data_IF_200487120179
#
_entry.id   IF_200487120179
#
_cell.length_a   1.000
_cell.length_b   1.000
_cell.length_c   1.000
_cell.angle_alpha   90.00
_cell.angle_beta   90.00
_cell.angle_gamma   90.00
#
_symmetry.space_group_name_H-M   'P 1'
#
loop_
_entity.id
_entity.type
_entity.pdbx_description
1 polymer ?
#
# COMPACT_ATOMS: atom_id res chain seq x y z
N UNK A 1 -4.45 -11.57 38.18
CA UNK A 1 -4.15 -10.62 36.88
C UNK A 1 -3.16 -10.46 36.86
N UNK A 2 -1.96 -11.48 37.39
CA UNK A 2 -0.61 -11.62 37.33
C UNK A 2 -0.48 -13.13 35.94
N UNK A 3 -1.32 -13.94 36.03
CA UNK A 3 -1.24 -14.96 35.35
C UNK A 3 -1.99 -15.29 33.85
N UNK A 4 -2.59 -14.31 33.59
CA UNK A 4 -3.07 -13.83 32.05
C UNK A 4 -1.68 -12.84 31.09
N UNK A 5 -1.32 -12.30 31.73
CA UNK A 5 -0.05 -11.61 31.21
C UNK A 5 1.15 -12.95 30.86
N UNK A 6 1.30 -13.57 31.91
CA UNK A 6 2.58 -14.61 31.52
C UNK A 6 1.72 -15.84 30.31
N UNK A 7 0.51 -15.74 30.35
CA UNK A 7 0.39 -16.50 29.37
C UNK A 7 0.39 -16.72 28.10
N UNK A 8 -0.05 -15.02 27.72
CA UNK A 8 0.13 -14.15 26.53
C UNK A 8 1.70 -14.16 26.06
N UNK A 9 2.67 -13.28 26.69
CA UNK A 9 4.19 -13.39 26.65
C UNK A 9 4.46 -14.79 25.99
N UNK A 10 4.21 -16.26 26.56
CA UNK A 10 4.52 -17.65 26.27
C UNK A 10 3.91 -17.81 24.77
N UNK A 11 2.83 -17.75 24.85
CA UNK A 11 2.42 -17.79 23.32
C UNK A 11 2.90 -16.73 21.94
N UNK A 12 3.41 -15.26 22.51
CA UNK A 12 3.92 -14.65 21.70
C UNK A 12 5.59 -15.62 21.31
N UNK A 13 6.48 -16.23 22.27
CA UNK A 13 7.53 -16.30 22.13
C UNK A 13 7.35 -18.28 21.39
N UNK A 14 6.07 -18.67 21.75
CA UNK A 14 5.93 -19.52 20.94
C UNK A 14 6.18 -19.77 19.74
N UNK A 15 5.03 -18.18 19.01
CA UNK A 15 5.02 -18.18 17.07
C UNK A 15 6.27 -17.54 16.95
N UNK A 16 7.10 -16.27 17.71
CA UNK A 16 8.28 -16.22 17.22
C UNK A 16 9.56 -17.55 17.22
N UNK A 17 9.35 -18.79 18.32
CA UNK A 17 10.04 -20.19 17.97
C UNK A 17 9.77 -20.37 16.63
N UNK A 18 8.57 -20.37 16.07
CA UNK A 18 7.87 -21.28 14.81
C UNK A 18 8.18 -20.21 13.84
N UNK A 19 8.34 -19.11 13.67
CA UNK A 19 9.15 -18.35 12.51
C UNK A 19 10.84 -18.94 12.64
N UNK A 20 11.70 -18.49 13.91
CA UNK A 20 13.05 -19.06 13.74
C UNK A 20 13.34 -20.54 13.49
N UNK A 21 11.94 -21.20 13.62
CA UNK A 21 12.26 -23.09 13.53
C UNK A 21 12.06 -23.21 11.80
N UNK A 22 11.37 -22.31 11.20
CA UNK A 22 11.12 -22.26 9.98
C UNK A 22 12.19 -21.83 9.14
N UNK A 23 13.31 -21.50 9.84
CA UNK A 23 14.67 -21.23 8.67
C UNK A 23 15.36 -22.60 8.98
N UNK A 24 15.21 -23.32 7.88
CA UNK A 24 15.56 -24.51 7.54
C UNK A 24 16.96 -23.95 7.07
N UNK A 25 17.92 -24.09 7.20
CA UNK A 25 18.61 -23.70 6.19
C UNK A 25 19.21 -24.03 5.20
N UNK A 26 18.39 -23.65 3.78
CA UNK A 26 18.47 -23.74 2.37
C UNK A 26 19.81 -24.66 2.15
N UNK A 27 20.05 -25.98 1.68
CA UNK A 27 21.46 -26.41 1.18
C UNK A 27 21.88 -26.01 0.01
N UNK A 28 22.38 -25.46 -0.77
CA UNK A 28 23.41 -24.91 -1.54
C UNK A 28 23.44 -25.49 -3.02
N UNK A 29 23.23 -27.29 -2.62
CA UNK A 29 23.25 -27.93 -3.39
C UNK A 29 21.97 -28.19 -4.49
N UNK A 30 20.57 -27.77 -3.88
CA UNK A 30 19.54 -27.54 -4.49
C UNK A 30 19.62 -26.38 -5.56
N UNK A 31 20.49 -25.55 -5.63
CA UNK A 31 20.29 -24.61 -6.73
C UNK A 31 21.64 -25.22 -7.72
N UNK A 32 22.52 -26.09 -7.22
CA UNK A 32 23.25 -26.22 -8.26
C UNK A 32 23.42 -27.35 -8.81
N UNK A 33 21.92 -28.37 -8.33
CA UNK A 33 21.64 -29.69 -8.71
C UNK A 33 21.28 -28.80 -10.57
N UNK A 34 22.34 -29.22 -11.19
CA UNK A 34 21.71 -28.99 -12.89
C UNK A 34 20.68 -30.80 -13.26
N UNK A 35 19.37 -30.97 -13.05
CA UNK A 35 18.45 -31.67 -13.56
C UNK A 35 19.03 -32.55 -14.64
N UNK A 36 19.49 -33.55 -14.38
CA UNK A 36 20.03 -34.92 -15.56
C UNK A 36 19.16 -34.51 -16.64
N UNK A 37 20.10 -34.42 -17.87
CA UNK A 37 19.49 -33.51 -19.08
C UNK A 37 18.46 -35.08 -19.38
N UNK A 38 17.64 -34.77 -20.01
CA UNK A 38 16.66 -35.46 -20.40
C UNK A 38 17.17 -36.15 -22.19
N UNK A 39 17.25 -37.62 -21.46
CA UNK A 39 18.18 -38.67 -22.70
C UNK A 39 17.25 -38.73 -23.96
N UNK A 40 17.71 -37.83 -25.03
CA UNK A 40 17.56 -38.02 -26.31
C UNK A 40 18.08 -38.58 -26.60
N UNK A 41 18.44 -39.65 -26.56
CA UNK A 41 19.30 -40.59 -27.69
C UNK A 41 18.96 -40.88 -28.66
N UNK A 42 19.11 -39.93 -29.94
CA UNK A 42 19.01 -40.44 -31.36
C UNK A 42 20.37 -39.77 -31.61
N UNK A 43 21.53 -40.61 -32.26
CA UNK A 43 22.77 -39.65 -32.88
C UNK A 43 24.19 -40.15 -31.97
N UNK A 44 24.10 -41.39 -31.77
CA UNK A 44 25.92 -40.97 -31.62
C UNK A 44 26.20 -41.92 -32.34
N UNK A 45 27.13 -41.74 -33.44
CA UNK A 45 28.09 -42.60 -33.80
C UNK A 45 29.18 -42.91 -33.30
N UNK A 46 30.35 -44.14 -33.39
CA UNK A 46 31.15 -44.40 -32.08
C UNK A 46 32.14 -43.95 -32.92
N UNK A 47 33.03 -43.48 -32.11
CA UNK A 47 34.69 -43.55 -32.74
C UNK A 47 36.00 -43.47 -31.23
N UNK A 48 36.31 -44.54 -30.96
CA UNK A 48 37.27 -44.57 -30.07
C UNK A 48 38.92 -43.86 -29.96
N UNK A 49 39.41 -43.33 -29.02
CA UNK A 49 40.35 -43.47 -28.46
C UNK A 49 41.50 -42.56 -29.31
N UNK A 50 41.97 -41.38 -28.76
CA UNK A 50 42.90 -40.66 -29.28
C UNK A 50 42.87 -39.32 -28.10
N UNK A 51 43.98 -39.33 -27.32
CA UNK A 51 44.02 -38.06 -26.28
C UNK A 51 43.02 -37.67 -24.99
N UNK A 52 43.84 -37.98 -23.95
CA UNK A 52 43.23 -37.82 -22.75
C UNK A 52 43.57 -35.87 -22.09
N UNK A 53 44.11 -35.36 -22.95
CA UNK A 53 43.95 -33.75 -22.37
C UNK A 53 42.86 -33.27 -23.67
N UNK A 54 42.73 -33.54 -25.04
CA UNK A 54 41.48 -33.16 -25.90
C UNK A 54 40.08 -33.72 -25.04
N UNK A 55 40.13 -34.79 -24.67
CA UNK A 55 39.04 -35.58 -23.26
C UNK A 55 38.56 -33.95 -22.53
N UNK A 56 39.56 -33.75 -22.11
CA UNK A 56 39.22 -32.76 -20.90
C UNK A 56 39.14 -31.39 -21.59
N UNK A 57 39.39 -31.06 -22.93
CA UNK A 57 39.17 -30.10 -23.82
C UNK A 57 37.57 -30.27 -24.43
N UNK A 58 36.90 -31.20 -24.76
CA UNK A 58 36.05 -31.74 -25.42
C UNK A 58 34.71 -31.52 -24.04
N UNK A 59 35.38 -31.84 -22.74
CA UNK A 59 34.30 -32.34 -22.08
C UNK A 59 34.27 -30.69 -21.33
N UNK A 60 34.80 -29.67 -21.16
CA UNK A 60 34.39 -28.08 -21.25
C UNK A 60 33.26 -27.60 -22.14
N UNK A 61 33.24 -27.88 -23.35
CA UNK A 61 32.52 -27.45 -24.39
C UNK A 61 30.92 -28.18 -24.29
N UNK A 62 30.91 -29.36 -23.59
CA UNK A 62 29.81 -30.07 -22.98
C UNK A 62 29.17 -29.53 -21.60
N UNK A 63 29.97 -28.54 -20.99
CA UNK A 63 29.50 -28.03 -20.08
C UNK A 63 28.87 -26.94 -20.07
N UNK A 64 27.43 -26.55 -19.28
CA UNK A 64 26.55 -25.43 -19.76
C UNK A 64 27.43 -24.06 -18.70
N UNK A 65 28.83 -23.72 -18.76
CA UNK A 65 29.64 -22.68 -18.03
C UNK A 65 30.56 -22.76 -18.92
N UNK A 66 30.73 -24.03 -19.70
CA UNK A 66 32.20 -23.40 -20.40
C UNK A 66 33.33 -23.87 -19.52
N UNK A 67 34.53 -23.07 -19.75
CA UNK A 67 35.86 -22.70 -19.04
C UNK A 67 35.53 -22.17 -17.50
N UNK A 68 34.99 -21.76 -17.34
CA UNK A 68 34.24 -21.03 -16.33
C UNK A 68 34.05 -22.12 -14.97
N UNK A 69 33.27 -22.85 -15.54
CA UNK A 69 33.62 -24.20 -14.40
C UNK A 69 34.60 -24.69 -14.00
N UNK A 70 35.43 -24.34 -14.99
CA UNK A 70 36.81 -25.11 -14.30
C UNK A 70 37.62 -24.50 -13.11
N UNK A 71 36.91 -23.41 -12.78
CA UNK A 71 36.98 -22.56 -11.44
C UNK A 71 36.39 -22.65 -10.29
N UNK A 72 36.72 -23.13 -9.34
CA UNK A 72 36.23 -23.23 -8.13
C UNK A 72 34.83 -21.78 -7.76
N UNK A 73 34.13 -22.71 -6.78
CA UNK A 73 32.97 -22.08 -6.64
C UNK A 73 33.30 -20.91 -5.65
N UNK A 74 34.29 -20.66 -5.23
CA UNK A 74 34.50 -19.66 -4.27
C UNK A 74 35.22 -18.72 -5.00
N UNK A 75 36.08 -18.98 -6.15
CA UNK A 75 36.71 -17.57 -7.27
C UNK A 75 35.84 -16.99 -7.75
N UNK A 76 34.81 -18.13 -8.42
CA UNK A 76 33.38 -17.34 -9.18
C UNK A 76 32.54 -16.60 -8.40
N UNK A 77 32.58 -16.75 -7.04
CA UNK A 77 31.67 -16.25 -6.33
C UNK A 77 32.53 -14.52 -5.85
N UNK A 78 33.78 -14.69 -5.76
CA UNK A 78 34.80 -13.82 -5.88
C UNK A 78 34.78 -13.01 -7.03
N UNK A 79 34.57 -13.63 -7.96
CA UNK A 79 34.85 -12.89 -9.57
C UNK A 79 33.57 -11.93 -9.60
N UNK A 80 32.24 -12.62 -8.61
CA UNK A 80 30.48 -11.75 -8.67
C UNK A 80 30.76 -10.43 -7.97
N UNK A 81 31.81 -11.30 -6.84
CA UNK A 81 32.06 -9.07 -6.09
C UNK A 81 32.45 -7.98 -6.83
N UNK A 82 32.43 -8.40 -7.87
CA UNK A 82 33.55 -7.17 -8.69
C UNK A 82 32.45 -6.69 -9.68
N UNK A 83 31.62 -7.32 -9.93
CA UNK A 83 30.15 -7.35 -10.94
C UNK A 83 28.98 -6.35 -10.57
N UNK A 84 28.58 -5.31 -10.53
CA UNK A 84 27.44 -4.65 -10.01
C UNK A 84 26.20 -6.14 -9.91
N UNK A 85 25.24 -5.52 -8.82
CA UNK A 85 23.71 -5.70 -9.15
C UNK A 85 23.48 -6.00 -10.24
N UNK A 86 23.51 -5.27 -11.22
CA UNK A 86 22.63 -5.06 -12.48
C UNK A 86 23.24 -5.69 -13.20
N UNK A 87 24.81 -6.21 -13.35
CA UNK A 87 25.22 -7.08 -14.01
C UNK A 87 25.28 -8.57 -14.18
N UNK A 88 25.31 -8.90 -12.14
CA UNK A 88 24.47 -9.76 -12.19
C UNK A 88 23.32 -9.90 -12.22
N UNK A 89 22.56 -9.30 -12.34
CA UNK A 89 21.16 -9.54 -12.90
C UNK A 89 20.79 -9.86 -14.03
N UNK A 90 21.83 -9.00 -15.35
CA UNK A 90 21.26 -9.41 -16.86
C UNK A 90 22.45 -11.29 -17.38
N UNK A 91 23.65 -11.35 -16.31
CA UNK A 91 23.65 -12.64 -16.61
C UNK A 91 22.90 -13.85 -16.11
N UNK A 92 21.73 -13.78 -14.97
CA UNK A 92 20.69 -14.15 -14.78
C UNK A 92 20.14 -14.91 -15.95
N UNK A 93 20.21 -14.13 -17.53
CA UNK A 93 19.33 -14.61 -18.10
C UNK A 93 20.06 -15.02 -19.73
N UNK A 94 21.32 -15.18 -19.57
CA UNK A 94 22.49 -15.64 -20.08
C UNK A 94 22.02 -17.54 -20.47
N UNK A 95 22.11 -17.90 -19.31
CA UNK A 95 21.90 -19.43 -19.05
C UNK A 95 21.00 -20.01 -18.11
N UNK A 96 21.04 -21.34 -17.95
CA UNK A 96 20.04 -21.62 -16.66
C UNK A 96 21.32 -22.34 -15.57
N UNK A 97 22.56 -22.46 -16.34
CA UNK A 97 23.76 -22.87 -15.73
C UNK A 97 24.30 -21.50 -14.75
N UNK A 98 23.99 -20.35 -15.53
CA UNK A 98 24.16 -19.09 -15.10
C UNK A 98 23.71 -18.20 -13.97
N UNK A 99 22.41 -18.63 -14.51
CA UNK A 99 21.33 -18.33 -13.28
C UNK A 99 21.49 -18.95 -11.86
N UNK A 100 21.48 -20.29 -12.03
CA UNK A 100 21.55 -20.87 -10.79
C UNK A 100 22.96 -20.80 -9.43
N UNK A 101 24.04 -20.59 -11.12
CA UNK A 101 24.93 -20.49 -9.82
C UNK A 101 24.91 -18.35 -8.97
N UNK A 102 24.55 -17.97 -9.73
CA UNK A 102 24.03 -16.35 -9.41
C UNK A 102 23.24 -16.78 -8.33
N UNK A 103 22.10 -17.69 -8.35
CA UNK A 103 21.23 -17.71 -6.96
C UNK A 103 21.90 -18.48 -6.27
N UNK A 104 22.58 -19.64 -6.69
CA UNK A 104 23.61 -19.55 -5.67
C UNK A 104 24.80 -18.69 -4.54
N UNK A 105 25.26 -17.73 -5.20
CA UNK A 105 25.77 -16.81 -4.40
C UNK A 105 25.18 -15.83 -3.76
N UNK A 106 23.79 -15.56 -4.29
CA UNK A 106 22.78 -14.70 -3.50
C UNK A 106 22.27 -15.30 -2.25
N UNK A 107 22.13 -16.99 -1.92
CA UNK A 107 21.35 -17.41 -1.15
C UNK A 107 23.12 -17.97 0.50
N UNK A 108 24.04 -17.59 -0.31
CA UNK A 108 24.89 -18.29 0.50
C UNK A 108 26.08 -17.23 1.49
N UNK A 109 26.10 -15.93 0.34
CA UNK A 109 26.16 -14.61 1.21
C UNK A 109 26.88 -13.83 0.27
N UNK A 110 25.66 -12.89 -0.21
CA UNK A 110 25.74 -11.18 -0.13
C UNK A 110 26.91 -10.60 0.08
N UNK A 111 27.85 -10.91 -0.17
CA UNK A 111 29.13 -10.31 0.23
C UNK A 111 30.13 -9.31 -0.62
N UNK A 112 30.86 -8.43 0.38
CA UNK A 112 31.26 -7.23 -0.47
C UNK A 112 29.98 -5.97 -0.74
N UNK A 113 30.28 -5.52 -2.23
CA UNK A 113 29.33 -4.19 -2.45
C UNK A 113 27.84 -4.86 -2.29
N UNK A 114 27.48 -5.85 -2.32
CA UNK A 114 26.08 -6.55 -2.35
C UNK A 114 26.02 -7.09 -1.44
N UNK A 115 26.64 -6.88 -0.18
CA UNK A 115 25.78 -6.76 1.40
C UNK A 115 25.03 -5.89 1.25
N UNK A 116 23.27 -7.04 2.12
CA UNK A 116 22.13 -6.14 2.64
C UNK A 116 22.40 -5.97 4.11
N UNK A 117 23.19 -4.63 4.49
CA UNK A 117 22.92 -4.59 5.97
C UNK A 117 21.47 -4.21 6.28
N UNK A 118 20.59 -4.90 6.55
CA UNK A 118 19.80 -4.70 7.67
C UNK A 118 19.26 -4.24 8.67
N UNK A 119 20.33 -3.66 9.18
CA UNK A 119 20.65 -3.20 10.32
C UNK A 119 20.44 -1.56 9.75
N UNK A 120 20.61 -1.40 8.77
CA UNK A 120 20.77 0.57 8.45
C UNK A 120 19.56 0.72 7.83
N UNK A 121 18.31 -0.43 7.74
CA UNK A 121 17.10 0.23 7.17
C UNK A 121 16.60 0.31 8.29
N UNK A 122 17.16 0.55 9.46
CA UNK A 122 16.09 0.81 11.15
C UNK A 122 16.54 1.85 11.52
N UNK A 123 18.07 2.35 10.69
CA UNK A 123 18.64 3.72 11.09
C UNK A 123 17.68 4.49 10.65
N UNK A 124 18.16 6.22 11.29
CA UNK A 124 17.84 7.21 10.73
C UNK A 124 18.50 7.79 9.38
N UNK A 125 18.05 7.90 8.47
CA UNK A 125 18.76 7.93 6.98
C UNK A 125 18.64 9.67 6.70
N UNK A 126 19.42 9.78 6.03
CA UNK A 126 19.38 11.21 5.36
C UNK A 126 18.39 11.13 3.99
N UNK A 127 17.62 12.07 3.28
CA UNK A 127 16.66 11.83 1.75
C UNK A 127 17.55 11.48 0.87
N UNK A 128 19.16 11.75 0.96
CA UNK A 128 20.13 11.42 -0.26
C UNK A 128 20.43 9.92 -0.08
N UNK A 129 19.98 8.78 0.94
CA UNK A 129 20.34 7.69 1.68
C UNK A 129 19.24 7.28 1.44
N UNK A 130 17.96 7.30 1.76
CA UNK A 130 16.69 6.41 1.24
C UNK A 130 16.47 6.47 0.21
N UNK A 131 17.08 7.52 -1.10
CA UNK A 131 17.13 7.35 -1.95
C UNK A 131 17.94 6.41 -2.72
N UNK A 132 19.04 6.47 -2.55
CA UNK A 132 20.31 5.19 -2.39
C UNK A 132 19.66 4.25 -2.43
N UNK A 133 19.13 3.82 -1.11
CA UNK A 133 18.56 2.66 -0.69
C UNK A 133 17.22 1.94 -1.87
N UNK A 134 16.47 2.80 -1.80
CA UNK A 134 15.81 2.71 -3.00
C UNK A 134 15.95 2.25 -3.96
N UNK A 135 17.15 2.69 -5.04
CA UNK A 135 17.53 2.38 -5.62
C UNK A 135 18.16 1.19 -5.84
N UNK A 136 18.73 0.88 -4.62
CA UNK A 136 19.49 -0.69 -4.59
C UNK A 136 18.20 -1.88 -4.69
N UNK A 137 17.54 -1.76 -3.86
CA UNK A 137 16.39 -2.20 -3.79
C UNK A 137 15.18 -2.73 -4.89
N UNK A 138 15.53 -1.72 -6.07
CA UNK A 138 15.03 -1.56 -7.46
C UNK A 138 16.15 -2.66 -8.28
N UNK A 139 17.32 -2.74 -8.12
CA UNK A 139 18.25 -3.37 -8.68
C UNK A 139 18.45 -4.74 -8.24
N UNK A 140 17.82 -5.17 -7.21
CA UNK A 140 17.65 -6.34 -6.18
C UNK A 140 16.50 -7.03 -6.61
N UNK A 141 15.37 -6.13 -7.12
CA UNK A 141 14.02 -6.39 -7.51
C UNK A 141 13.95 -7.01 -9.08
N UNK A 142 14.99 -5.85 -9.54
CA UNK A 142 15.28 -6.96 -11.19
C UNK A 142 16.00 -7.83 -11.32
N UNK A 143 17.11 -8.13 -10.41
CA UNK A 143 17.66 -9.48 -10.02
C UNK A 143 17.03 -10.28 -9.65
N UNK A 144 16.27 -10.69 -9.26
CA UNK A 144 14.89 -11.45 -8.58
C UNK A 144 13.96 -11.76 -9.81
N UNK A 145 13.37 -10.59 -10.74
CA UNK A 145 12.21 -11.05 -11.82
C UNK A 145 12.94 -11.97 -12.40
N UNK A 146 14.46 -11.21 -13.22
CA UNK A 146 15.15 -12.04 -14.16
C UNK A 146 15.53 -13.45 -13.47
N UNK A 147 16.13 -13.45 -12.55
CA UNK A 147 16.38 -14.62 -12.35
C UNK A 147 15.20 -16.23 -12.08
N UNK A 148 14.01 -15.32 -11.57
CA UNK A 148 12.84 -16.46 -11.32
C UNK A 148 12.06 -16.16 -12.55
N UNK A 149 12.46 -15.76 -13.65
CA UNK A 149 11.11 -15.66 -14.63
C UNK A 149 10.84 -16.71 -15.27
N UNK A 150 11.41 -17.72 -14.92
CA UNK A 150 11.05 -19.14 -15.66
C UNK A 150 9.86 -19.93 -14.44
N UNK A 151 10.24 -19.38 -13.24
CA UNK A 151 9.80 -20.23 -11.82
C UNK A 151 8.08 -19.97 -12.09
N UNK A 152 7.48 -20.86 -11.15
CA UNK A 152 5.91 -20.89 -11.46
C UNK A 152 5.64 -19.22 -10.13
N UNK A 153 4.75 -19.01 -9.84
CA UNK A 153 4.29 -18.13 -9.50
C UNK A 153 4.32 -18.53 -7.48
N UNK A 154 3.98 -19.26 -7.43
CA UNK A 154 4.32 -19.97 -6.07
C UNK A 154 5.88 -20.09 -5.94
N UNK A 155 6.27 -20.41 -5.86
CA UNK A 155 8.50 -20.22 -5.93
C UNK A 155 8.74 -19.01 -6.13
N UNK A 156 8.12 -18.54 -6.98
CA UNK A 156 8.67 -16.72 -6.82
C UNK A 156 7.95 -15.76 -5.67
N UNK A 157 7.10 -16.46 -4.85
CA UNK A 157 6.61 -16.11 -3.65
C UNK A 157 7.18 -16.35 -2.46
N UNK A 158 7.61 -17.45 -2.62
CA UNK A 158 8.86 -17.84 -1.57
C UNK A 158 10.01 -16.98 -0.89
N UNK A 159 10.41 -16.73 -2.13
CA UNK A 159 11.68 -15.86 -2.42
C UNK A 159 11.18 -14.85 -2.17
N UNK A 160 10.20 -13.73 -2.28
CA UNK A 160 9.85 -12.65 -2.17
C UNK A 160 9.55 -12.23 -0.26
N UNK A 161 8.95 -13.88 0.26
CA UNK A 161 8.55 -13.67 1.57
C UNK A 161 9.83 -13.69 1.91
N UNK A 162 10.82 -14.31 2.07
CA UNK A 162 12.23 -14.47 2.14
C UNK A 162 12.90 -13.50 2.53
N UNK A 163 12.55 -12.34 1.60
CA UNK A 163 13.48 -11.07 1.65
C UNK A 163 12.37 -10.63 2.48
N UNK A 164 11.04 -9.92 2.57
CA UNK A 164 10.18 -9.49 3.85
C UNK A 164 10.73 -10.29 4.95
N UNK A 165 10.84 -11.64 5.44
CA UNK A 165 11.47 -11.86 6.79
C UNK A 165 12.57 -11.41 7.07
N UNK A 166 13.56 -11.49 6.09
CA UNK A 166 14.65 -10.66 6.59
C UNK A 166 14.95 -9.25 6.99
N UNK A 167 13.64 -8.31 6.23
CA UNK A 167 13.86 -6.97 6.54
C UNK A 167 12.67 -6.46 7.41
N UNK A 168 11.56 -7.11 7.92
CA UNK A 168 10.61 -6.98 8.60
C UNK A 168 11.18 -6.78 9.80
N UNK A 169 10.60 -5.13 10.76
CA UNK A 169 11.08 -4.63 11.82
C UNK A 169 9.82 -5.55 12.77
N UNK A 170 10.51 -5.95 13.21
CA UNK A 170 10.27 -7.31 13.97
C UNK A 170 10.48 -6.89 15.55
N UNK A 171 11.22 -6.01 16.33
CA UNK A 171 11.71 -5.79 17.74
C UNK A 171 11.98 -4.21 17.74
N UNK A 172 11.24 -3.57 18.49
CA UNK A 172 11.65 -2.53 19.42
C UNK A 172 13.04 -2.05 19.57
N UNK A 173 14.01 -3.17 20.01
CA UNK A 173 15.01 -3.60 20.41
C UNK A 173 16.37 -2.72 19.38
N UNK A 174 15.63 -3.03 17.77
CA UNK A 174 16.68 -2.88 16.43
C UNK A 174 16.26 -1.53 15.73
N UNK A 175 14.94 -1.02 16.22
CA UNK A 175 14.19 -0.05 15.57
C UNK A 175 14.21 0.91 16.51
N UNK A 176 14.68 1.98 16.63
CA UNK A 176 14.73 3.67 17.47
C UNK A 176 13.38 4.14 17.23
N UNK A 177 12.70 3.69 16.03
CA UNK A 177 12.07 5.04 15.52
C UNK A 177 11.10 3.97 14.15
N UNK A 178 10.00 3.14 14.45
CA UNK A 178 9.23 2.63 13.56
C UNK A 178 8.78 3.09 12.23
N UNK A 179 8.78 4.63 12.81
CA UNK A 179 7.82 5.60 11.89
C UNK A 179 8.47 6.37 10.68
N UNK A 180 9.74 5.84 11.34
CA UNK A 180 10.47 6.95 10.08
C UNK A 180 11.71 5.36 9.43
N UNK A 181 11.57 4.17 9.42
CA UNK A 181 11.75 2.91 9.05
C UNK A 181 11.87 2.71 7.45
N UNK A 182 12.13 2.98 6.83
CA UNK A 182 12.03 2.84 5.67
C UNK A 182 12.35 1.18 5.07
N UNK A 183 12.29 -0.03 5.67
CA UNK A 183 11.89 -1.29 5.64
C UNK A 183 11.27 -1.62 4.75
N UNK A 184 9.93 -1.54 5.03
CA UNK A 184 8.92 -1.31 4.26
C UNK A 184 8.72 -0.98 3.00
N UNK A 185 9.31 0.41 3.24
CA UNK A 185 8.93 0.91 1.72
C UNK A 185 10.09 0.66 0.86
N UNK A 186 11.26 -0.16 1.38
CA UNK A 186 12.67 -0.43 0.40
C UNK A 186 11.65 -1.94 -0.11
N UNK A 187 11.18 -2.88 0.70
CA UNK A 187 10.23 -3.47 0.34
C UNK A 187 9.48 -3.87 -0.94
N UNK A 188 8.51 -2.38 -0.72
CA UNK A 188 7.24 -2.38 -1.91
C UNK A 188 8.12 -1.60 -3.08
N UNK A 189 9.52 -1.55 -3.04
CA UNK A 189 10.00 -0.91 -4.03
C UNK A 189 10.56 -2.22 -4.77
N UNK A 190 10.79 -2.89 -4.30
CA UNK A 190 11.52 -4.57 -4.53
C UNK A 190 10.56 -5.04 -5.05
N UNK A 191 9.40 -4.92 -4.01
CA UNK A 191 8.05 -5.89 -4.42
C UNK A 191 7.43 -5.85 -6.08
N UNK A 192 6.87 -4.38 -6.50
CA UNK A 192 6.59 -3.72 -7.68
C UNK A 192 7.18 -3.83 -8.59
N UNK A 193 8.64 -4.17 -7.79
CA UNK A 193 10.01 -4.09 -9.42
C UNK A 193 10.05 -5.62 -9.67
N UNK A 194 9.22 -6.43 -9.10
CA UNK A 194 9.80 -8.28 -9.03
C UNK A 194 8.09 -8.33 -9.82
N UNK A 195 7.10 -8.05 -9.55
CA UNK A 195 5.92 -8.19 -10.04
C UNK A 195 5.43 -7.20 -11.10
N UNK A 196 6.39 -6.53 -11.86
CA UNK A 196 5.97 -5.61 -12.66
C UNK A 196 5.39 -6.56 -13.89
N UNK A 197 4.66 -6.24 -14.55
CA UNK A 197 4.28 -7.41 -15.78
C UNK A 197 3.50 -8.72 -15.01
N UNK A 198 3.28 -8.39 -13.81
CA UNK A 198 2.40 -9.94 -13.50
C UNK A 198 0.96 -9.71 -14.13
N UNK A 199 0.15 -10.46 -14.05
CA UNK A 199 -1.05 -10.23 -14.22
C UNK A 199 -2.37 -10.19 -12.81
N UNK A 200 -3.01 -9.97 -12.42
CA UNK A 200 -3.95 -9.33 -11.75
C UNK A 200 -4.11 -10.44 -10.91
N UNK A 201 -4.34 -11.70 -11.21
CA UNK A 201 -4.47 -13.37 -10.66
C UNK A 201 -2.99 -13.55 -9.93
N UNK A 202 -1.90 -13.07 -10.62
CA UNK A 202 -0.54 -13.36 -9.33
C UNK A 202 -0.48 -12.45 -8.60
N UNK A 203 -0.69 -11.23 -9.18
CA UNK A 203 -0.82 -9.94 -7.78
C UNK A 203 -1.84 -9.77 -6.53
N UNK A 204 -2.81 -10.51 -7.21
CA UNK A 204 -3.38 -10.83 -6.25
C UNK A 204 -3.24 -11.74 -5.10
N UNK A 205 -2.34 -12.96 -5.44
CA UNK A 205 -2.01 -14.05 -4.99
C UNK A 205 -1.04 -13.81 -3.98
N UNK A 206 -0.12 -12.40 -4.77
CA UNK A 206 1.24 -11.91 -3.99
C UNK A 206 0.92 -11.29 -2.72
N UNK A 207 0.01 -10.28 -2.86
CA UNK A 207 -0.93 -9.55 -1.82
C UNK A 207 -1.45 -10.55 -0.55
N UNK A 208 -2.26 -11.68 -1.07
CA UNK A 208 -2.59 -12.66 0.16
C UNK A 208 -1.64 -13.69 0.59
N UNK A 209 -0.48 -13.30 0.09
CA UNK A 209 1.05 -14.00 0.54
C UNK A 209 0.98 -12.70 1.32
N UNK A 210 1.57 -12.18 0.88
CA UNK A 210 2.07 -10.69 2.06
C UNK A 210 1.51 -10.42 3.04
N UNK A 211 0.11 -10.00 3.01
CA UNK A 211 -1.28 -10.21 4.12
C UNK A 211 -0.57 -11.00 5.20
N UNK A 212 -0.61 -12.46 4.94
CA UNK A 212 -0.53 -13.59 5.46
C UNK A 212 0.66 -13.71 6.31
N UNK A 213 1.95 -13.54 5.85
CA UNK A 213 3.06 -13.32 6.35
C UNK A 213 3.34 -12.43 7.18
N UNK A 214 2.82 -11.27 6.99
CA UNK A 214 2.84 -10.40 8.18
C UNK A 214 1.61 -10.03 8.84
N UNK A 215 0.83 -11.18 9.11
CA UNK A 215 -0.17 -11.34 9.58
C UNK A 215 -1.17 -10.03 9.93
N UNK A 216 -1.26 -8.93 9.07
CA UNK A 216 -1.66 -7.76 8.95
C UNK A 216 -3.50 -7.72 8.95
N UNK A 217 -3.62 -8.91 8.39
CA UNK A 217 -5.30 -9.16 8.65
C UNK A 217 -5.54 -8.64 10.28
N UNK A 218 -5.21 -9.21 10.90
CA UNK A 218 -5.38 -9.00 12.42
C UNK A 218 -5.59 -7.94 12.64
N UNK A 219 -4.37 -7.46 12.24
CA UNK A 219 -4.15 -5.80 13.07
C UNK A 219 -5.32 -4.92 12.11
N UNK A 220 -5.67 -4.59 10.99
CA UNK A 220 -6.46 -4.47 10.40
C UNK A 220 -8.28 -5.34 11.12
N UNK A 221 -8.53 -6.07 11.24
CA UNK A 221 -9.40 -6.52 11.99
C UNK A 221 -9.62 -5.99 13.55
N UNK A 222 -8.51 -5.68 14.26
CA UNK A 222 -8.28 -5.52 15.68
C UNK A 222 -8.88 -3.41 15.77
N UNK A 223 -8.33 -2.65 14.17
CA UNK A 223 -8.38 -1.67 14.35
C UNK A 223 -9.53 -1.24 13.51
N UNK A 224 -10.38 -1.68 12.83
CA UNK A 224 -11.70 -1.73 12.10
C UNK A 224 -12.16 -1.78 12.62
N UNK A 225 -12.51 -2.87 14.11
CA UNK A 225 -13.41 -3.17 14.86
C UNK A 225 -13.56 -2.58 16.80
N UNK A 226 -12.41 -2.29 16.81
CA UNK A 226 -12.46 -1.67 18.32
C UNK A 226 -12.83 0.12 17.90
N UNK A 227 -13.16 0.81 18.95
CA UNK A 227 -13.25 2.37 18.86
C UNK A 227 -11.95 3.14 17.96
N UNK A 228 -12.42 3.69 17.40
CA UNK A 228 -11.25 4.61 17.07
C UNK A 228 -10.48 5.43 17.61
N UNK A 229 -9.10 5.46 17.32
CA UNK A 229 -8.43 5.88 18.03
C UNK A 229 -7.69 4.95 19.23
N UNK A 230 -8.43 3.98 19.92
CA UNK A 230 -8.10 3.09 20.68
C UNK A 230 -6.57 2.17 20.63
N UNK A 231 -6.51 1.70 19.61
CA UNK A 231 -5.36 1.05 19.27
C UNK A 231 -4.14 2.37 17.88
N UNK A 232 -3.67 3.50 18.56
CA UNK A 232 -3.19 4.45 17.26
C UNK A 232 -2.03 3.64 17.40
N UNK A 233 -0.97 3.35 18.09
CA UNK A 233 -0.14 2.43 17.34
C UNK A 233 -0.03 1.23 16.10
N UNK A 234 -1.37 0.41 16.61
CA UNK A 234 -1.69 -0.55 15.78
C UNK A 234 -2.38 0.32 14.13
N UNK A 235 -3.25 1.04 14.27
CA UNK A 235 -3.57 2.04 13.44
C UNK A 235 -2.58 2.88 12.68
N UNK A 236 -1.21 3.07 12.95
CA UNK A 236 0.02 3.67 12.25
C UNK A 236 0.90 2.49 11.78
N UNK A 237 0.95 0.92 12.30
CA UNK A 237 1.27 0.38 11.90
C UNK A 237 0.64 -0.49 10.39
N UNK A 238 -0.73 -0.11 10.43
CA UNK A 238 -2.07 -0.81 9.59
C UNK A 238 -1.62 0.55 7.86
N UNK A 239 -1.72 1.67 8.35
CA UNK A 239 -1.72 2.88 7.35
C UNK A 239 -0.06 2.39 6.94
N UNK A 240 0.87 2.24 7.75
CA UNK A 240 2.33 2.60 6.99
C UNK A 240 2.84 1.07 5.98
N UNK A 241 1.79 -0.18 6.89
CA UNK A 241 1.98 -1.29 5.79
C UNK A 241 1.48 -1.21 4.80
N UNK A 242 0.15 -0.56 4.30
CA UNK A 242 -0.27 -0.52 3.27
C UNK A 242 -0.06 0.17 2.55
N UNK A 243 0.39 1.69 2.74
CA UNK A 243 0.68 2.64 2.09
C UNK A 243 2.57 2.48 1.34
N UNK A 244 3.28 2.20 2.66
CA UNK A 244 4.42 1.95 2.01
C UNK A 244 4.72 0.70 0.98
N UNK A 245 4.19 -0.29 1.10
CA UNK A 245 4.19 -2.00 0.36
C UNK A 245 3.28 -1.69 -0.95
N UNK A 246 2.13 -1.16 -1.20
CA UNK A 246 1.59 -1.13 -2.22
C UNK A 246 1.04 0.07 -2.66
N UNK A 247 0.47 1.33 -1.76
CA UNK A 247 0.02 2.20 -2.49
C UNK A 247 1.06 3.16 -2.95
N UNK A 248 1.81 3.24 -2.29
CA UNK A 248 3.07 4.62 -2.41
C UNK A 248 4.22 4.50 -3.45
N UNK A 249 4.04 3.09 -4.47
CA UNK A 249 4.38 2.11 -5.43
C UNK A 249 4.24 2.65 -6.56
N UNK A 250 2.87 2.85 -6.59
CA UNK A 250 2.27 2.73 -8.01
C UNK A 250 2.36 4.45 -8.33
N UNK A 251 2.72 4.07 -9.76
CA UNK A 251 3.06 4.97 -10.76
C UNK A 251 1.95 5.46 -11.89
N UNK A 252 0.73 4.36 -11.64
CA UNK A 252 0.06 4.35 -12.34
C UNK A 252 -1.42 4.61 -11.97
N UNK A 253 -2.65 5.41 -12.32
CA UNK A 253 -3.87 5.59 -11.55
C UNK A 253 -4.80 3.77 -11.58
N UNK A 254 -4.46 2.75 -12.20
CA UNK A 254 -5.40 1.71 -12.66
C UNK A 254 -4.42 0.59 -11.57
N UNK A 255 -3.45 0.65 -11.04
CA UNK A 255 -2.38 0.01 -10.63
C UNK A 255 -2.81 0.20 -8.63
N UNK A 256 -3.19 2.11 -8.90
CA UNK A 256 -3.54 2.02 -7.26
C UNK A 256 -4.97 2.08 -7.00
N UNK A 257 -6.18 1.96 -8.35
CA UNK A 257 -7.00 1.65 -8.45
C UNK A 257 -7.38 -0.01 -7.88
N UNK A 258 -6.71 -1.15 -8.38
CA UNK A 258 -6.33 -2.38 -7.93
C UNK A 258 -6.03 -2.55 -6.80
N UNK A 259 -4.96 -1.97 -6.13
CA UNK A 259 -4.26 -2.30 -4.55
C UNK A 259 -5.49 -1.73 -3.69
N UNK A 260 -5.94 -0.74 -4.19
CA UNK A 260 -7.12 -0.22 -2.63
C UNK A 260 -7.76 -0.97 -2.82
N UNK A 261 -8.31 -1.04 -3.96
CA UNK A 261 -9.59 -2.08 -4.13
C UNK A 261 -9.67 -3.71 -3.37
N UNK A 262 -8.59 -4.17 -3.67
CA UNK A 262 -7.84 -5.39 -2.42
C UNK A 262 -7.59 -4.97 -0.82
N UNK A 263 -7.68 -4.05 -0.61
CA UNK A 263 -7.54 -3.34 0.87
C UNK A 263 -8.67 -3.71 1.38
N UNK A 264 -9.48 -2.58 0.67
CA UNK A 264 -10.69 -2.54 1.01
C UNK A 264 -11.89 -3.69 0.74
N UNK A 265 -12.42 -4.24 -0.29
CA UNK A 265 -13.28 -5.26 -1.04
C UNK A 265 -13.19 -6.10 0.18
N UNK A 266 -12.44 -6.95 0.81
CA UNK A 266 -12.77 -7.93 1.84
C UNK A 266 -13.67 -7.57 3.19
N UNK A 267 -13.52 -6.45 3.37
CA UNK A 267 -14.23 -6.15 4.53
C UNK A 267 -15.83 -5.69 4.36
N UNK A 268 -16.85 -5.37 5.31
CA UNK A 268 -18.02 -4.70 5.45
C UNK A 268 -17.58 -3.17 5.05
N UNK A 269 -18.59 -2.53 4.49
CA UNK A 269 -18.64 -1.59 4.35
C UNK A 269 -18.54 -0.19 5.42
N UNK A 270 -19.06 -0.59 6.70
CA UNK A 270 -18.46 0.13 7.75
C UNK A 270 -16.54 -0.24 7.60
N UNK A 271 -16.13 -0.89 7.55
CA UNK A 271 -14.70 -1.30 8.07
C UNK A 271 -13.81 -0.75 7.11
N UNK A 272 -14.58 -0.68 5.33
CA UNK A 272 -13.95 0.05 4.92
C UNK A 272 -13.76 1.26 5.15
N UNK A 273 -14.93 2.22 5.18
CA UNK A 273 -14.67 3.52 5.15
C UNK A 273 -13.86 3.88 6.48
N UNK A 274 -13.75 3.40 7.62
CA UNK A 274 -12.28 3.21 8.63
C UNK A 274 -11.60 3.15 8.21
N UNK A 275 -11.08 1.48 7.64
CA UNK A 275 -9.66 1.67 7.22
C UNK A 275 -9.27 3.13 5.57
N UNK A 276 -10.11 3.29 5.01
CA UNK A 276 -9.78 3.69 4.17
C UNK A 276 -9.27 5.39 4.60
N UNK A 277 -9.71 5.72 5.78
CA UNK A 277 -9.47 7.05 6.73
C UNK A 277 -7.86 6.71 7.40
N UNK A 278 -8.46 5.54 7.90
CA UNK A 278 -6.62 5.36 8.65
C UNK A 278 -6.20 5.12 7.23
N UNK A 279 -6.38 4.98 6.05
CA UNK A 279 -4.49 4.92 5.16
C UNK A 279 -4.58 6.67 4.58
N UNK A 280 -5.66 7.27 4.78
CA UNK A 280 -5.57 8.36 3.56
C UNK A 280 -5.81 9.66 4.69
N UNK A 281 -5.96 9.49 5.96
CA UNK A 281 -6.32 10.44 6.60
C UNK A 281 -5.17 11.70 6.39
N UNK A 282 -5.38 12.51 6.40
CA UNK A 282 -4.13 13.76 6.14
C UNK A 282 -3.13 14.17 7.49
N UNK A 283 -4.24 14.29 8.51
CA UNK A 283 -3.06 14.85 9.59
C UNK A 283 -2.89 13.23 10.84
N UNK A 284 -1.54 12.89 10.03
CA UNK A 284 -0.98 11.46 10.50
C UNK A 284 0.24 12.49 11.62
N UNK A 285 -0.22 12.96 12.69
CA UNK A 285 0.87 13.96 13.48
C UNK A 285 1.34 12.79 14.15
N UNK A 286 2.47 13.12 14.69
CA UNK A 286 2.94 11.92 15.83
C UNK A 286 3.40 10.65 15.65
N UNK A 287 2.80 9.81 14.54
CA UNK A 287 2.28 8.71 14.57
C UNK A 287 1.18 8.17 14.73
N UNK A 288 0.01 8.97 14.88
CA UNK A 288 -1.64 8.73 15.07
C UNK A 288 -2.09 9.43 14.60
N UNK A 289 -3.34 8.92 14.42
CA UNK A 289 -4.81 9.15 13.33
C UNK A 289 -5.40 10.07 14.56
N UNK A 290 -5.63 11.37 13.90
CA UNK A 290 -6.74 12.63 14.72
C UNK A 290 -8.13 12.08 14.15
N UNK A 291 -8.37 11.40 15.08
CA UNK A 291 -10.05 10.62 14.67
C UNK A 291 -10.94 12.03 14.56
N UNK A 292 -10.41 12.97 16.14
CA UNK A 292 -11.62 14.18 16.40
C UNK A 292 -11.68 15.32 15.64
N UNK A 293 -10.78 15.33 14.90
CA UNK A 293 -10.29 16.78 14.34
C UNK A 293 -11.06 17.06 13.39
N UNK A 294 -12.03 16.46 12.26
CA UNK A 294 -13.05 16.89 11.92
C UNK A 294 -14.33 16.71 12.33
N UNK A 295 -14.57 16.72 13.33
CA UNK A 295 -15.50 17.01 14.20
C UNK A 295 -15.90 18.38 14.73
N UNK A 296 -14.17 18.94 15.60
CA UNK A 296 -14.17 19.90 16.47
C UNK A 296 -13.75 20.87 15.69
N UNK A 297 -12.91 20.80 14.68
CA UNK A 297 -12.35 22.22 14.01
C UNK A 297 -12.78 22.11 12.65
N UNK A 298 -12.89 23.48 11.93
CA UNK A 298 -12.77 23.81 10.41
C UNK A 298 -11.26 23.97 10.11
N UNK A 299 -11.20 23.52 8.97
CA UNK A 299 -9.99 23.97 8.18
C UNK A 299 -9.95 25.99 7.76
N UNK A 300 -8.78 26.72 8.23
CA UNK A 300 -8.94 28.31 8.12
C UNK A 300 -9.08 28.93 6.86
N UNK A 301 -8.43 28.29 6.07
CA UNK A 301 -8.33 28.54 4.43
C UNK A 301 -8.05 27.43 4.02
N UNK A 302 -7.56 27.49 2.39
CA UNK A 302 -7.36 26.51 1.17
C UNK A 302 -5.99 25.66 1.27
N UNK A 303 -5.33 25.91 2.06
CA UNK A 303 -3.88 25.48 2.08
C UNK A 303 -4.35 24.58 3.20
N UNK A 304 -5.08 24.69 4.62
CA UNK A 304 -5.38 23.92 5.50
C UNK A 304 -6.20 23.09 4.83
N UNK A 305 -7.45 22.97 4.09
CA UNK A 305 -8.38 22.21 3.88
C UNK A 305 -8.07 21.37 2.76
N UNK A 306 -6.21 21.98 1.97
CA UNK A 306 -5.47 20.58 1.40
C UNK A 306 -5.28 19.68 1.78
N UNK A 307 -4.48 19.95 3.16
CA UNK A 307 -3.79 18.99 3.95
C UNK A 307 -4.99 17.96 4.72
N UNK A 308 -6.26 18.46 4.64
CA UNK A 308 -7.46 17.25 5.24
C UNK A 308 -7.71 16.68 4.32
N UNK A 309 -8.43 17.24 3.19
CA UNK A 309 -9.28 16.31 2.10
C UNK A 309 -8.29 15.66 1.15
N UNK A 310 -7.46 16.70 0.61
CA UNK A 310 -6.47 16.22 -0.73
C UNK A 310 -6.17 14.75 -1.07
N UNK A 311 -5.88 14.14 -0.09
CA UNK A 311 -5.58 12.58 -0.29
C UNK A 311 -6.49 11.62 -0.03
N UNK A 312 -7.97 12.11 0.62
CA UNK A 312 -8.98 11.22 1.43
C UNK A 312 -9.95 11.85 -0.56
N UNK A 313 -9.74 12.91 -0.63
CA UNK A 313 -11.00 13.18 -1.96
C UNK A 313 -10.02 12.60 -3.40
N UNK A 314 -8.76 12.61 -3.30
CA UNK A 314 -8.33 11.81 -4.79
C UNK A 314 -8.38 10.26 -4.34
N UNK A 315 -8.40 9.74 -3.67
CA UNK A 315 -8.57 8.35 -3.51
C UNK A 315 -10.15 7.61 -4.03
N UNK A 316 -11.30 8.63 -3.34
CA UNK A 316 -12.46 8.55 -3.22
C UNK A 316 -12.75 8.72 -5.27
N UNK A 317 -12.29 9.87 -5.54
CA UNK A 317 -12.29 10.08 -6.83
C UNK A 317 -11.85 8.90 -7.72
N UNK A 318 -10.41 8.34 -7.59
CA UNK A 318 -9.92 7.54 -7.98
C UNK A 318 -11.00 6.23 -8.03
N UNK A 319 -11.35 5.80 -7.09
CA UNK A 319 -12.42 4.56 -6.89
C UNK A 319 -13.43 4.94 -8.25
N UNK A 320 -14.22 6.10 -7.94
CA UNK A 320 -15.13 6.39 -8.24
C UNK A 320 -14.71 6.65 -10.23
N UNK A 321 -13.91 6.84 -10.82
CA UNK A 321 -13.33 7.28 -12.28
C UNK A 321 -12.75 6.20 -12.61
N UNK A 322 -12.27 5.32 -12.02
CA UNK A 322 -11.23 4.58 -12.09
C UNK A 322 -11.24 3.22 -12.01
N UNK A 323 -11.87 2.81 -11.16
CA UNK A 323 -12.08 1.33 -10.98
C UNK A 323 -13.91 0.57 -11.65
N UNK A 324 -13.44 -0.65 -11.96
CA UNK A 324 -14.63 -0.85 -12.45
C UNK A 324 -14.82 -1.64 -11.48
N UNK A 325 -14.64 -2.28 -10.04
CA UNK A 325 -15.00 -2.85 -9.30
C UNK A 325 -16.09 -2.46 -8.07
N UNK A 326 -15.82 -0.93 -8.26
CA UNK A 326 -16.84 0.21 -7.34
C UNK A 326 -18.16 0.70 -8.16
N UNK A 327 -19.23 0.45 -7.58
CA UNK A 327 -20.61 1.51 -8.01
C UNK A 327 -20.43 2.88 -7.24
N UNK A 328 -21.02 4.00 -7.89
CA UNK A 328 -21.10 5.15 -7.30
C UNK A 328 -21.64 4.74 -5.83
N UNK A 329 -23.19 4.19 -5.52
CA UNK A 329 -23.42 3.75 -3.58
C UNK A 329 -22.49 3.58 -3.27
N UNK A 330 -21.66 2.50 -3.34
CA UNK A 330 -20.53 1.74 -2.45
C UNK A 330 -19.80 3.11 -2.10
N UNK A 331 -19.46 4.04 -2.77
CA UNK A 331 -18.52 4.99 -2.87
C UNK A 331 -18.91 6.07 -2.08
N UNK A 332 -20.98 6.50 -2.05
CA UNK A 332 -21.24 7.34 -1.61
C UNK A 332 -21.89 6.54 0.41
N UNK A 333 -21.63 5.39 0.19
CA UNK A 333 -21.83 4.75 1.70
C UNK A 333 -20.40 4.80 2.26
N UNK A 334 -19.51 4.43 1.76
CA UNK A 334 -17.93 4.59 2.36
C UNK A 334 -17.94 6.62 2.62
N UNK A 335 -18.53 7.33 2.38
CA UNK A 335 -18.33 8.95 2.54
C UNK A 335 -19.29 9.12 3.76
N UNK A 336 -20.58 8.41 3.33
CA UNK A 336 -21.40 8.37 4.65
C UNK A 336 -21.30 8.56 6.05
N UNK A 337 -20.46 6.81 6.20
CA UNK A 337 -20.17 6.25 7.04
C UNK A 337 -18.91 6.83 7.62
N UNK A 338 -17.87 7.14 6.99
CA UNK A 338 -16.54 7.98 7.11
C UNK A 338 -17.04 9.34 7.72
N UNK A 339 -18.18 10.09 7.65
CA UNK A 339 -18.27 11.01 7.97
C UNK A 339 -19.00 11.34 9.05
N UNK A 340 -19.53 9.94 9.59
CA UNK A 340 -20.28 9.54 10.86
C UNK A 340 -19.09 9.03 11.83
N UNK A 341 -18.36 8.40 11.76
CA UNK A 341 -17.37 7.76 12.66
C UNK A 341 -15.82 8.43 12.64
N UNK A 342 -15.48 8.98 14.01
CA UNK A 342 -16.13 8.22 15.37
C UNK A 342 -17.55 8.70 15.81
N UNK A 343 -17.14 10.31 15.26
CA UNK A 343 -18.51 11.25 15.94
C UNK A 343 -18.86 11.80 14.42
N UNK A 344 -20.23 12.42 14.06
CA UNK A 344 -20.25 13.47 12.93
C UNK A 344 -19.73 14.41 12.87
N UNK A 345 -19.41 14.10 11.81
CA UNK A 345 -18.16 15.68 11.20
C UNK A 345 -18.98 17.07 11.06
N UNK A 346 -18.56 17.94 11.41
CA UNK A 346 -18.45 19.00 11.24
C UNK A 346 -19.54 19.34 9.69
N UNK A 347 -20.51 19.87 9.38
CA UNK A 347 -21.07 19.86 8.23
C UNK A 347 -20.40 20.88 7.28
N UNK A 348 -19.34 21.50 7.87
CA UNK A 348 -18.48 22.27 6.87
C UNK A 348 -17.56 21.41 6.28
N UNK A 349 -16.87 20.35 7.31
CA UNK A 349 -15.79 19.84 6.73
C UNK A 349 -16.38 18.91 5.96
N UNK A 350 -18.01 18.28 6.25
CA UNK A 350 -18.40 17.45 4.83
C UNK A 350 -18.68 17.94 3.61
N UNK A 351 -18.64 19.74 3.38
CA UNK A 351 -19.18 20.34 2.36
C UNK A 351 -17.56 20.50 2.24
N UNK A 352 -16.50 20.67 2.74
CA UNK A 352 -15.29 20.79 2.34
C UNK A 352 -14.26 19.87 1.65
N UNK A 353 -15.16 18.29 2.26
CA UNK A 353 -14.75 17.09 1.50
C UNK A 353 -15.60 16.99 0.01
N UNK A 354 -16.50 17.28 -0.26
CA UNK A 354 -16.96 17.59 -1.26
C UNK A 354 -16.97 18.26 -1.99
N UNK A 355 -16.62 19.52 -1.80
CA UNK A 355 -15.75 20.33 -3.02
C UNK A 355 -14.72 19.53 -3.43
N UNK A 356 -13.72 19.31 -3.02
CA UNK A 356 -12.59 18.41 -3.10
C UNK A 356 -12.92 17.42 -3.64
N UNK A 357 -13.53 16.71 -3.74
CA UNK A 357 -14.18 15.41 -4.34
C UNK A 357 -14.30 15.99 -5.80
N UNK A 358 -14.91 17.03 -5.81
CA UNK A 358 -15.28 17.41 -7.09
C UNK A 358 -16.76 17.57 -7.68
N UNK A 359 -17.80 17.83 -8.76
CA UNK A 359 -19.11 18.34 -9.01
C UNK A 359 -19.52 16.97 -9.04
N UNK A 360 -19.07 16.04 -9.72
CA UNK A 360 -19.86 14.37 -10.45
C UNK A 360 -20.03 13.75 -9.13
N UNK A 361 -19.36 13.41 -8.37
CA UNK A 361 -19.24 12.75 -7.11
C UNK A 361 -20.09 13.74 -5.96
N UNK A 362 -19.86 15.19 -5.84
CA UNK A 362 -20.60 15.48 -5.21
C UNK A 362 -21.75 15.37 -5.08
N UNK A 363 -22.59 15.88 -6.44
CA UNK A 363 -23.80 16.25 -6.92
C UNK A 363 -23.98 14.96 -6.87
N UNK A 364 -23.80 13.22 -7.16
CA UNK A 364 -24.62 11.91 -7.08
C UNK A 364 -25.03 11.92 -5.40
N UNK A 365 -23.85 12.17 -4.72
CA UNK A 365 -23.77 11.60 -3.30
C UNK A 365 -25.12 13.08 -2.45
N UNK A 366 -25.15 14.20 -3.16
CA UNK A 366 -26.15 14.98 -2.33
C UNK A 366 -27.53 14.50 -3.08
N UNK A 367 -27.91 14.18 -4.49
CA UNK A 367 -28.82 13.89 -5.34
C UNK A 367 -29.16 12.68 -4.61
N UNK A 368 -28.46 11.52 -4.00
CA UNK A 368 -28.85 10.30 -2.87
C UNK A 368 -29.46 10.51 -1.69
N UNK A 369 -28.65 11.77 -1.47
CA UNK A 369 -29.66 12.65 0.04
C UNK A 369 -30.83 12.86 -0.21
N UNK A 370 -30.80 13.33 -1.61
CA UNK A 370 -32.39 14.09 -1.88
C UNK A 370 -33.74 12.80 -2.13
N UNK A 371 -33.22 11.76 -2.61
CA UNK A 371 -34.21 10.67 -3.10
C UNK A 371 -34.40 10.16 -1.52
N UNK A 372 -34.12 9.88 -1.05
CA UNK A 372 -33.91 9.52 0.44
C UNK A 372 -34.88 10.54 1.37
N UNK A 373 -34.86 11.92 0.87
CA UNK A 373 -35.89 12.20 1.51
C UNK A 373 -35.01 13.02 2.91
N UNK A 374 -33.74 12.99 2.95
CA UNK A 374 -32.91 13.61 3.95
C UNK A 374 -32.71 15.44 3.19
N UNK A 375 -34.14 16.05 3.94
CA UNK A 375 -33.79 16.79 3.21
C UNK A 375 -33.46 18.37 4.22
N UNK A 376 -33.05 18.07 5.73
CA UNK A 376 -32.43 18.70 6.58
C UNK A 376 -31.18 18.96 6.47
N UNK A 377 -30.34 17.47 6.67
CA UNK A 377 -28.88 17.50 6.44
C UNK A 377 -28.62 18.19 4.86
N UNK A 378 -29.21 17.80 4.39
CA UNK A 378 -29.07 18.23 2.71
C UNK A 378 -28.64 19.99 2.78
N UNK A 379 -30.13 20.51 3.01
CA UNK A 379 -30.35 21.89 3.46
C UNK A 379 -28.73 22.50 4.39
N UNK A 380 -28.63 21.87 5.67
CA UNK A 380 -27.23 22.43 5.95
C UNK A 380 -25.86 22.32 5.04
N UNK A 381 -26.14 21.25 4.38
CA UNK A 381 -24.92 20.48 3.51
C UNK A 381 -24.61 21.89 1.98
N UNK A 382 -25.76 22.37 1.90
CA UNK A 382 -26.23 23.61 0.65
C UNK A 382 -25.53 24.68 1.24
N UNK A 383 -25.91 24.99 2.68
CA UNK A 383 -25.58 26.20 3.22
C UNK A 383 -24.00 25.97 3.39
N UNK A 384 -23.38 25.12 3.89
CA UNK A 384 -22.03 25.11 4.17
C UNK A 384 -21.23 24.81 2.96
N UNK A 385 -21.73 24.85 2.19
CA UNK A 385 -20.97 24.47 0.96
C UNK A 385 -21.02 25.87 0.63
N UNK A 386 -22.14 26.95 0.34
CA UNK A 386 -21.73 28.49 0.08
C UNK A 386 -21.00 29.03 0.93
N UNK A 387 -20.73 28.59 2.32
CA UNK A 387 -19.93 28.63 3.24
C UNK A 387 -18.44 28.90 2.84
N UNK A 388 -18.24 27.55 2.72
CA UNK A 388 -16.87 27.33 2.38
C UNK A 388 -16.31 27.62 0.85
N UNK A 389 -17.39 27.84 -0.34
CA UNK A 389 -16.97 28.56 -1.39
C UNK A 389 -16.36 30.41 -1.11
N UNK A 390 -17.19 30.72 -0.25
CA UNK A 390 -16.66 32.01 0.39
C UNK A 390 -15.95 32.16 1.01
N UNK A 391 -15.24 31.46 2.54
CA UNK A 391 -14.28 31.32 3.45
C UNK A 391 -12.99 31.00 2.08
N UNK A 392 -13.22 30.36 1.09
CA UNK A 392 -11.94 29.76 0.29
C UNK A 392 -11.81 30.28 -1.06
N UNK A 393 -12.28 31.80 -1.51
CA UNK A 393 -12.81 32.15 -2.97
C UNK A 393 -12.66 31.25 -3.88
N UNK A 394 -13.33 29.98 -3.68
CA UNK A 394 -14.31 29.23 -4.45
C UNK A 394 -15.38 29.76 -5.46
N UNK A 395 -15.60 29.33 -6.74
CA UNK A 395 -17.04 29.94 -7.15
C UNK A 395 -18.28 29.23 -6.49
N UNK A 396 -19.43 30.08 -6.65
CA UNK A 396 -20.68 29.64 -5.86
C UNK A 396 -21.24 28.81 -7.21
N UNK A 397 -20.90 29.25 -8.47
CA UNK A 397 -21.65 28.39 -9.53
C UNK A 397 -21.37 27.09 -9.54
N UNK A 398 -20.87 26.70 -8.77
CA UNK A 398 -20.73 25.26 -8.81
C UNK A 398 -21.88 24.14 -7.80
N UNK A 399 -21.75 25.32 -6.82
CA UNK A 399 -23.10 24.62 -5.71
C UNK A 399 -24.32 25.02 -6.59
N UNK A 400 -24.43 26.29 -7.27
CA UNK A 400 -25.67 26.27 -8.01
C UNK A 400 -26.44 24.97 -9.26
N UNK A 401 -24.95 24.90 -9.90
CA UNK A 401 -25.02 23.80 -10.66
C UNK A 401 -25.21 22.62 -10.04
N UNK A 402 -25.19 22.40 -8.92
CA UNK A 402 -24.93 21.29 -7.79
C UNK A 402 -26.57 21.08 -7.29
N UNK A 403 -27.29 22.56 -7.32
CA UNK A 403 -28.68 22.68 -6.48
C UNK A 403 -29.91 22.19 -7.94
N UNK A 404 -29.63 22.96 -8.94
CA UNK A 404 -30.43 22.46 -10.28
C UNK A 404 -30.60 21.38 -10.20
N UNK A 405 -29.07 20.39 -10.37
CA UNK A 405 -29.45 18.71 -10.32
C UNK A 405 -30.27 17.78 -9.53
N UNK A 406 -30.19 18.71 -7.96
CA UNK A 406 -30.78 17.86 -7.26
C UNK A 406 -32.33 17.68 -7.34
N UNK A 407 -33.07 19.59 -7.76
CA UNK A 407 -34.16 20.01 -7.56
C UNK A 407 -34.36 18.88 -8.46
N UNK A 408 -33.58 18.79 -10.07
CA UNK A 408 -34.11 17.87 -10.90
C UNK A 408 -34.78 16.38 -10.82
N UNK A 409 -33.73 15.59 -9.63
CA UNK A 409 -34.21 14.59 -9.31
C UNK A 409 -35.53 14.74 -8.56
N UNK A 410 -35.88 15.55 -7.47
CA UNK A 410 -37.09 15.83 -6.32
C UNK A 410 -38.28 15.10 -7.97
N UNK A 411 -39.28 14.27 -7.59
CA UNK A 411 -40.18 14.40 -8.63
C UNK A 411 -41.23 15.21 -7.73
N UNK A 412 -41.39 15.03 -6.85
CA UNK A 412 -42.71 15.65 -6.16
C UNK A 412 -42.52 17.30 -6.12
N UNK A 413 -43.43 17.91 -6.56
CA UNK A 413 -43.18 19.83 -6.40
C UNK A 413 -43.92 19.70 -4.87
N UNK A 414 -44.41 18.78 -4.04
CA UNK A 414 -44.64 19.67 -2.87
C UNK A 414 -42.77 19.04 -1.76
N UNK A 415 -42.22 18.45 -2.35
CA UNK A 415 -41.19 18.05 -1.15
C UNK A 415 -40.06 19.05 -1.86
N UNK A 416 -40.00 19.50 -3.54
CA UNK A 416 -38.63 20.74 -3.78
C UNK A 416 -39.67 21.18 -3.22
N UNK A 417 -40.86 21.85 -2.94
CA UNK A 417 -40.88 23.50 -2.09
C UNK A 417 -40.63 23.02 -0.32
N UNK A 418 -40.78 21.86 0.10
CA UNK A 418 -39.76 21.28 1.38
C UNK A 418 -38.59 21.33 1.52
N UNK A 419 -37.67 21.01 0.67
CA UNK A 419 -36.66 21.44 0.43
C UNK A 419 -36.41 22.70 0.26
N UNK A 420 -36.52 23.51 -0.39
CA UNK A 420 -36.24 24.75 -0.68
C UNK A 420 -36.69 25.87 0.34
N UNK A 421 -37.51 25.35 1.25
CA UNK A 421 -37.95 26.61 2.35
C UNK A 421 -37.31 25.61 3.55
N UNK A 422 -36.51 24.37 3.28
CA UNK A 422 -35.72 23.96 4.21
C UNK A 422 -34.34 24.76 4.36
N UNK A 423 -34.03 25.00 3.08
CA UNK A 423 -32.58 25.99 2.50
C UNK A 423 -32.91 27.26 3.51
N UNK A 424 -33.94 28.03 3.04
CA UNK A 424 -34.09 29.53 3.59
C UNK A 424 -33.86 29.09 4.94
N UNK A 425 -34.67 28.25 5.67
CA UNK A 425 -34.52 28.58 7.24
C UNK A 425 -33.16 28.41 7.41
N UNK A 426 -32.49 27.48 7.07
CA UNK A 426 -30.82 27.16 7.41
C UNK A 426 -30.36 28.29 7.31
N UNK A 427 -30.38 29.22 5.79
CA UNK A 427 -29.95 30.48 6.13
C UNK A 427 -30.12 31.19 7.37
N UNK A 428 -31.76 31.52 7.33
CA UNK A 428 -31.94 32.37 8.49
C UNK A 428 -31.71 32.07 10.19
N UNK A 429 -31.42 30.61 10.15
CA UNK A 429 -30.52 30.21 11.39
C UNK A 429 -29.11 30.68 11.47
N UNK A 430 -28.01 30.51 10.61
CA UNK A 430 -27.05 30.76 10.21
C UNK A 430 -26.36 32.59 10.31
N UNK A 431 -27.77 33.31 9.74
CA UNK A 431 -27.22 34.46 9.73
C UNK A 431 -27.89 35.43 11.13
N UNK A 432 -29.38 34.64 12.09
CA UNK A 432 -29.43 35.02 13.30
C UNK A 432 -28.10 34.68 14.19
N UNK A 433 -27.22 33.22 13.87
CA UNK A 433 -26.49 33.27 15.05
C UNK A 433 -24.87 33.94 15.05
N UNK A 434 -25.21 34.03 13.35
CA UNK A 434 -23.47 35.11 13.53
C UNK A 434 -24.14 36.51 14.02
N UNK A 435 -25.70 36.97 13.84
CA UNK A 435 -25.79 38.54 14.74
C UNK A 435 -25.53 38.09 16.47
N UNK A 436 -26.41 37.23 17.06
CA UNK A 436 -26.25 37.16 18.36
C UNK A 436 -24.76 37.31 18.80
N UNK A 437 -23.69 36.39 17.65
CA UNK A 437 -22.31 36.29 18.31
C UNK A 437 -21.88 37.91 17.99
N UNK A 438 -22.59 38.93 17.48
CA UNK A 438 -22.17 40.32 17.46
C UNK A 438 -22.42 41.08 18.13
N UNK A 439 -23.37 40.71 18.88
CA UNK A 439 -24.11 41.57 20.03
C UNK A 439 -23.78 41.27 21.39
N UNK A 440 -23.29 40.05 21.69
CA UNK A 440 -22.86 39.35 23.13
C UNK A 440 -21.03 39.61 22.77
N UNK A 441 -20.11 39.80 22.33
CA UNK A 441 -18.99 40.11 21.95
C UNK A 441 -18.59 41.82 22.37
N UNK A 442 -20.42 42.23 21.95
CA UNK A 442 -19.80 44.04 22.46
C UNK A 442 -20.08 44.16 24.26
N UNK A 443 -20.53 43.34 25.24
CA UNK A 443 -20.45 43.50 26.51
C UNK A 443 -19.69 42.99 26.97
N UNK A 444 -18.06 42.74 26.32
CA UNK A 444 -16.98 42.69 27.02
C UNK A 444 -16.40 44.42 26.97
#
# INVERSE_FOLDING_TARGET
MSDFAKVKQLSWFKQLKLINHCCATMDIKFYLLSKKPRRSSRSSVKEKNVHTVAKKVESFHSCPLGYFDAIPIELRFSIFQFLTIEDLSILTIVSKAMRNLIEGYRVTRFSGPHCMSYRDLHLRLSLEQQTEMLSKYHKLGLLVKRSTCLYATKDRLKIINEFLTRIACSNSDNCKDPSRCIALLCFGKFLHTVIAGWDDSECQRAFDTICQHMCITKHVKTVVSSKPGSHGHLEGVVRQFFRWIFLDQCTTIPDKAFWISRILKPWPIVFQARLLFIIYSGNFTSGEIQWHEMSETTPVDTEHSSIFFSSISSILQLLHLHSTEWTSDEIISIIDEMTSTPEDWLVENIAGLLLACGECLATKLLASKAINGKYVELASIIASLCLVCVKHNHSINQVMTMMDCIIAVIENPREKLVFLNRILDTFKELVLDTHEFTDSGKLF
#
